data_IF_048428368533
#
_entry.id   IF_048428368533
#
_cell.length_a   1.000
_cell.length_b   1.000
_cell.length_c   1.000
_cell.angle_alpha   90.00
_cell.angle_beta   90.00
_cell.angle_gamma   90.00
#
_symmetry.space_group_name_H-M   'P 1'
#
loop_
_entity.id
_entity.type
_entity.pdbx_description
1 polymer ?
#
# COMPACT_ATOMS: atom_id res chain seq x y z
N UNK A 1 18.14 7.82 -14.11
CA UNK A 1 17.17 7.96 -13.12
C UNK A 1 16.48 9.53 -13.61
N UNK A 2 15.36 8.42 -13.79
CA UNK A 2 13.78 9.42 -14.12
C UNK A 2 12.98 9.95 -12.96
N UNK A 3 12.89 11.38 -12.80
CA UNK A 3 11.70 11.63 -11.45
C UNK A 3 10.48 11.90 -11.59
N UNK A 4 9.80 11.59 -11.25
CA UNK A 4 8.26 12.15 -11.43
C UNK A 4 7.32 12.87 -10.51
N UNK A 5 6.93 13.87 -10.52
CA UNK A 5 6.26 14.79 -9.68
C UNK A 5 4.65 14.84 -9.53
N UNK A 6 4.05 14.25 -8.38
CA UNK A 6 2.85 14.62 -8.61
C UNK A 6 2.33 15.77 -8.21
N UNK A 7 0.88 15.88 -8.82
CA UNK A 7 0.60 17.77 -8.96
C UNK A 7 0.04 17.42 -7.29
N UNK A 8 -0.19 16.26 -6.73
CA UNK A 8 -1.25 16.12 -5.58
C UNK A 8 -0.50 15.12 -4.56
N UNK A 9 -1.36 14.03 -4.26
CA UNK A 9 -0.24 13.16 -3.42
C UNK A 9 0.47 11.55 -4.48
N UNK A 10 1.33 11.67 -4.13
CA UNK A 10 1.96 10.28 -5.02
C UNK A 10 1.82 9.13 -4.83
N UNK A 11 0.92 8.71 -3.59
CA UNK A 11 0.96 7.42 -3.30
C UNK A 11 0.43 6.21 -4.82
N UNK A 12 -0.69 6.70 -5.11
CA UNK A 12 -1.48 6.14 -5.73
C UNK A 12 -0.42 5.85 -7.17
N UNK A 13 0.57 7.26 -7.65
CA UNK A 13 1.39 6.56 -8.68
C UNK A 13 2.62 5.61 -8.20
N UNK A 14 2.96 5.65 -6.58
CA UNK A 14 4.33 4.95 -6.68
C UNK A 14 3.48 3.35 -6.35
N UNK A 15 2.37 3.32 -6.24
CA UNK A 15 1.97 2.08 -6.08
C UNK A 15 1.52 1.40 -7.55
N UNK A 16 1.20 2.34 -8.19
CA UNK A 16 0.80 1.66 -9.85
C UNK A 16 2.01 1.30 -10.59
N UNK A 17 2.96 2.59 -10.43
CA UNK A 17 4.48 2.42 -10.87
C UNK A 17 4.80 0.85 -10.31
N UNK A 18 5.20 0.73 -9.09
CA UNK A 18 5.51 -0.63 -8.54
C UNK A 18 4.94 -2.02 -9.57
N UNK A 19 3.35 -2.09 -9.48
CA UNK A 19 2.65 -2.87 -10.20
C UNK A 19 2.95 -3.17 -11.62
N UNK A 20 3.08 -1.95 -12.20
CA UNK A 20 3.86 -2.03 -13.98
C UNK A 20 5.05 -2.32 -14.08
N UNK A 21 5.90 -2.09 -13.18
CA UNK A 21 7.22 -2.27 -13.35
C UNK A 21 7.43 -3.92 -13.69
N UNK A 22 6.55 -4.18 -12.45
CA UNK A 22 7.14 -6.18 -11.93
C UNK A 22 6.21 -6.62 -13.33
N UNK A 23 4.96 -6.05 -13.64
CA UNK A 23 4.60 -6.93 -14.73
C UNK A 23 5.28 -6.56 -16.35
N UNK A 24 6.14 -5.39 -16.18
CA UNK A 24 7.11 -5.61 -17.31
C UNK A 24 8.33 -6.34 -17.44
N UNK A 25 9.02 -6.03 -16.09
CA UNK A 25 10.31 -6.99 -16.04
C UNK A 25 10.12 -8.25 -15.32
N UNK A 26 9.04 -8.81 -14.84
CA UNK A 26 8.67 -9.82 -14.26
C UNK A 26 10.08 -10.44 -13.14
N UNK A 27 9.91 -9.55 -12.49
CA UNK A 27 11.08 -9.54 -11.64
C UNK A 27 10.66 -8.87 -10.09
N UNK A 28 10.89 -9.48 -9.07
CA UNK A 28 10.48 -8.54 -7.06
C UNK A 28 11.15 -7.16 -7.90
N UNK A 29 9.90 -6.43 -7.03
CA UNK A 29 9.49 -4.89 -6.90
C UNK A 29 9.66 -4.47 -5.68
N UNK A 30 10.14 -3.72 -5.11
CA UNK A 30 9.98 -3.37 -3.57
C UNK A 30 9.49 -1.60 -3.53
N UNK A 31 8.46 -1.43 -3.45
CA UNK A 31 7.74 -0.11 -2.75
C UNK A 31 8.33 0.60 -1.77
N UNK A 32 8.98 1.92 -1.93
CA UNK A 32 9.55 2.44 -0.20
C UNK A 32 8.43 3.58 0.46
N UNK A 33 8.27 3.17 1.36
CA UNK A 33 7.22 4.10 1.90
C UNK A 33 6.92 3.77 3.34
N UNK A 34 6.36 5.30 3.66
CA UNK A 34 6.60 5.27 4.98
C UNK A 34 4.65 5.33 5.40
N UNK A 35 3.82 6.23 4.29
CA UNK A 35 2.92 6.21 4.23
C UNK A 35 1.52 4.73 4.96
N UNK A 36 1.02 4.56 5.52
CA UNK A 36 -0.50 3.55 5.68
C UNK A 36 -0.63 3.29 4.23
N UNK A 37 -1.35 4.72 3.59
CA UNK A 37 -1.75 4.77 2.21
C UNK A 37 -1.36 3.95 1.40
N UNK A 38 -0.37 3.93 0.79
CA UNK A 38 0.55 2.96 0.45
C UNK A 38 0.22 1.45 0.52
N UNK A 39 0.52 0.81 1.72
CA UNK A 39 0.37 -0.42 1.85
C UNK A 39 -1.14 -0.80 1.44
N UNK A 40 -2.31 0.13 1.71
CA UNK A 40 -3.71 -0.08 2.10
C UNK A 40 -4.16 0.07 0.30
N UNK A 41 -3.51 1.19 -0.21
CA UNK A 41 -3.47 0.73 -1.94
C UNK A 41 -2.67 -0.36 -2.55
N UNK A 42 -1.54 -0.84 -1.93
CA UNK A 42 -0.99 -2.29 -2.55
C UNK A 42 -2.10 -3.16 -1.99
N UNK A 43 -2.77 -3.47 -1.09
CA UNK A 43 -3.36 -4.31 -0.43
C UNK A 43 -4.73 -4.24 -1.58
N UNK A 44 -5.12 -3.25 -2.11
CA UNK A 44 -6.30 -2.89 -3.33
C UNK A 44 -6.19 -3.51 -5.07
N UNK A 45 -4.81 -2.54 -4.92
CA UNK A 45 -5.20 -2.66 -6.79
C UNK A 45 -3.95 -3.78 -7.29
N UNK A 46 -3.18 -4.16 -5.97
CA UNK A 46 -1.97 -5.45 -6.38
C UNK A 46 -3.07 -6.23 -7.23
N UNK A 47 -2.76 -6.58 -8.28
CA UNK A 47 -3.75 -8.26 -8.34
C UNK A 47 -3.03 -9.59 -7.87
N UNK A 48 -3.97 -10.61 -6.96
CA UNK A 48 -4.02 -11.60 -6.46
C UNK A 48 -2.78 -12.71 -7.04
N UNK A 49 -2.05 -12.30 -8.40
CA UNK A 49 -1.16 -13.27 -9.11
C UNK A 49 0.50 -12.73 -8.64
N UNK A 50 0.46 -11.10 -8.59
CA UNK A 50 1.29 -10.56 -8.18
C UNK A 50 1.31 -9.86 -6.63
N UNK A 51 2.92 -10.43 -6.43
CA UNK A 51 3.46 -9.89 -4.73
C UNK A 51 4.47 -8.79 -5.15
N UNK A 52 3.55 -7.87 -4.56
CA UNK A 52 4.45 -6.43 -4.38
C UNK A 52 5.35 -6.27 -2.83
N UNK A 53 6.42 -6.26 -2.30
CA UNK A 53 6.57 -5.73 -1.68
C UNK A 53 6.51 -4.36 -0.99
N UNK A 54 6.32 -4.16 0.16
CA UNK A 54 6.31 -2.49 0.54
C UNK A 54 7.46 -2.32 1.66
N UNK A 55 8.76 -1.69 1.71
CA UNK A 55 9.75 -1.52 2.49
C UNK A 55 9.44 -0.21 3.29
N UNK A 56 8.58 -0.41 4.93
CA UNK A 56 8.45 0.87 5.67
C UNK A 56 9.51 0.89 6.15
N UNK A 57 10.27 2.08 5.99
CA UNK A 57 11.94 2.45 6.62
C UNK A 57 11.03 2.95 7.91
N UNK A 58 12.19 2.33 8.92
CA UNK A 58 12.39 2.10 10.18
C UNK A 58 12.72 3.98 10.94
N UNK A 59 11.98 4.35 12.23
CA UNK A 59 12.78 5.87 12.46
C UNK A 59 13.72 5.68 14.34
N UNK A 60 14.45 6.10 13.88
CA UNK A 60 15.18 5.68 15.48
C UNK A 60 15.87 4.74 15.73
N UNK A 61 15.34 3.96 16.80
CA UNK A 61 15.64 2.51 17.08
C UNK A 61 14.54 1.12 16.37
N UNK A 62 13.40 2.36 16.27
CA UNK A 62 12.40 1.05 15.10
C UNK A 62 13.21 0.32 13.85
N UNK A 63 13.52 -0.91 13.54
CA UNK A 63 13.66 -1.30 12.41
C UNK A 63 12.69 -1.57 11.06
N UNK A 64 13.26 -1.44 10.16
CA UNK A 64 12.49 -1.47 9.08
C UNK A 64 11.38 -3.00 9.09
N UNK A 65 10.56 -2.74 8.39
CA UNK A 65 9.77 -3.50 7.92
C UNK A 65 9.21 -3.83 6.53
N UNK A 66 8.64 -5.00 6.24
CA UNK A 66 8.59 -5.55 4.64
C UNK A 66 7.48 -6.12 5.06
N UNK A 67 6.38 -5.36 4.42
CA UNK A 67 4.71 -5.74 4.02
C UNK A 67 4.40 -6.60 2.64
N UNK A 68 3.82 -8.00 2.50
CA UNK A 68 3.48 -8.63 1.38
C UNK A 68 2.50 -8.25 0.79
N UNK A 69 1.91 -7.65 0.08
CA UNK A 69 0.93 -7.30 -0.76
C UNK A 69 -0.22 -8.88 -1.07
N UNK A 70 0.30 -10.02 -1.18
CA UNK A 70 -0.39 -11.20 -1.04
C UNK A 70 -0.47 -11.62 0.28
N UNK A 71 0.66 -11.63 1.22
CA UNK A 71 0.16 -11.87 2.90
C UNK A 71 -0.67 -11.26 2.92
N UNK A 72 -1.05 -9.62 2.68
CA UNK A 72 -1.92 -8.88 3.33
C UNK A 72 -3.10 -9.23 2.77
N UNK A 73 -2.94 -9.27 1.52
CA UNK A 73 -4.55 -9.98 0.46
C UNK A 73 -5.35 -11.01 0.74
N UNK A 74 -3.99 -12.07 1.64
CA UNK A 74 -4.81 -13.67 2.07
C UNK A 74 -4.70 -13.10 3.72
N UNK A 75 -4.75 -12.15 4.18
CA UNK A 75 -5.05 -12.37 5.77
C UNK A 75 -6.48 -12.14 5.67
N UNK A 76 -7.13 -13.14 7.44
CA UNK A 76 -8.04 -13.38 7.34
C UNK A 76 -9.14 -12.22 7.78
N UNK A 77 -8.75 -10.91 8.10
CA UNK A 77 -8.89 -9.78 8.36
C UNK A 77 -9.24 -8.44 6.95
N UNK A 78 -8.54 -8.57 5.82
CA UNK A 78 -8.72 -8.26 4.42
C UNK A 78 -9.39 -9.48 3.33
N UNK A 79 -9.41 -10.53 3.69
CA UNK A 79 -10.28 -11.36 3.22
C UNK A 79 -11.86 -10.96 2.76
N UNK A 80 -12.36 -10.82 4.20
CA UNK A 80 -13.64 -10.62 4.26
C UNK A 80 -13.58 -9.05 3.81
N UNK A 81 -13.11 -7.93 3.78
CA UNK A 81 -12.90 -6.76 3.11
C UNK A 81 -12.75 -6.19 2.23
N UNK A 82 -12.27 -7.02 1.29
CA UNK A 82 -10.85 -6.91 0.32
C UNK A 82 -11.23 -5.64 -1.00
N UNK A 83 -12.88 -5.81 -1.04
CA UNK A 83 -13.71 -5.02 -2.11
C UNK A 83 -13.74 -3.60 -1.02
N UNK A 84 -13.55 -3.99 0.35
CA UNK A 84 -14.23 -2.34 0.67
C UNK A 84 -13.18 -1.90 1.55
N UNK A 85 -11.78 -2.43 1.59
CA UNK A 85 -10.71 -1.72 2.21
C UNK A 85 -10.17 -0.12 1.88
N UNK A 86 -10.85 0.17 0.92
CA UNK A 86 -10.25 1.85 0.59
C UNK A 86 -11.64 2.59 0.73
N UNK A 87 -12.94 2.12 1.04
CA UNK A 87 -14.07 2.48 2.14
C UNK A 87 -13.77 2.68 3.38
N UNK A 88 -13.12 1.30 4.00
CA UNK A 88 -12.62 1.35 5.59
C UNK A 88 -11.75 2.01 5.77
N UNK A 89 -10.94 2.53 5.24
CA UNK A 89 -9.56 2.82 5.54
C UNK A 89 -10.22 4.71 5.27
N UNK A 90 -10.89 4.89 4.54
CA UNK A 90 -11.71 6.19 4.44
C UNK A 90 -12.11 6.78 6.06
N UNK A 91 -13.24 6.14 6.20
CA UNK A 91 -14.19 6.01 7.06
C UNK A 91 -13.40 6.06 8.78
N UNK A 92 -12.35 4.70 9.08
CA UNK A 92 -11.37 4.88 9.64
C UNK A 92 -10.70 5.82 10.37
N UNK A 93 -10.45 6.53 9.52
CA UNK A 93 -9.73 8.14 9.65
C UNK A 93 -8.32 7.64 9.06
N UNK A 94 -8.15 8.30 7.21
CA UNK A 94 -7.19 8.30 6.81
C UNK A 94 -6.41 9.52 7.30
N UNK A 95 -5.24 9.63 6.96
CA UNK A 95 -3.90 10.92 7.43
C UNK A 95 -5.12 12.41 7.18
N UNK A 96 -6.14 12.70 6.72
CA UNK A 96 -6.75 13.96 6.36
C UNK A 96 -8.21 13.49 6.83
N UNK A 97 -8.70 12.47 7.19
CA UNK A 97 -10.19 12.49 7.48
C UNK A 97 -10.23 12.15 8.75
N UNK A 98 -11.12 12.90 9.84
CA UNK A 98 -11.04 12.36 11.14
C UNK A 98 -11.91 11.14 11.25
N UNK A 99 -11.86 10.15 11.40
CA UNK A 99 -12.65 8.82 12.05
C UNK A 99 -13.89 8.98 12.87
N UNK A 100 -14.21 7.66 12.71
CA UNK A 100 -16.18 7.90 13.54
C UNK A 100 -15.45 7.91 14.55
N UNK A 101 -16.52 8.43 15.84
CA UNK A 101 -16.66 8.65 17.09
C UNK A 101 -17.45 7.71 17.37
N UNK A 102 -17.54 6.02 18.16
CA UNK A 102 -18.13 5.56 18.21
C UNK A 102 -17.90 4.52 19.61
N UNK A 103 -18.28 3.83 20.25
CA UNK A 103 -18.37 2.69 21.23
C UNK A 103 -17.34 1.67 21.35
#
# INVERSE_FOLDING_TARGET
MSTFVATDDADVHIVKTGIETYKKIKKRVDVIGQDVDILVLLTALTPDYIDTLMLKEGKGKVKDRFYSSNYLQNSNLVIECKKSILFIHAISGCDTTSGFYGN
#
